data_IF_620095956758
#
_entry.id   IF_620095956758
#
_cell.length_a   1.000
_cell.length_b   1.000
_cell.length_c   1.000
_cell.angle_alpha   90.00
_cell.angle_beta   90.00
_cell.angle_gamma   90.00
#
_symmetry.space_group_name_H-M   'P 1'
#
loop_
_entity.id
_entity.type
_entity.pdbx_description
1 polymer ?
#
# COMPACT_ATOMS: atom_id res chain seq x y z
N UNK A 1 -12.94 -8.19 -11.28
CA UNK A 1 -13.49 -9.44 -11.77
C UNK A 1 -12.51 -9.91 -12.91
N UNK A 2 -11.70 -11.10 -12.98
CA UNK A 2 -10.78 -11.55 -14.18
C UNK A 2 -11.91 -12.17 -15.22
N UNK A 3 -11.27 -12.71 -16.45
CA UNK A 3 -11.83 -12.68 -17.74
C UNK A 3 -12.45 -14.16 -17.84
N UNK A 4 -13.06 -14.62 -17.38
CA UNK A 4 -13.36 -15.95 -17.47
C UNK A 4 -12.99 -17.13 -18.25
N UNK A 5 -12.56 -16.88 -19.47
CA UNK A 5 -12.21 -17.82 -20.91
C UNK A 5 -10.81 -17.50 -20.63
N UNK A 6 -10.04 -16.40 -20.17
CA UNK A 6 -8.71 -16.44 -19.87
C UNK A 6 -7.80 -17.02 -19.21
N UNK A 7 -7.40 -17.44 -19.69
CA UNK A 7 -6.32 -19.09 -19.01
C UNK A 7 -5.33 -18.32 -18.17
N UNK A 8 -4.28 -17.13 -18.52
CA UNK A 8 -3.77 -16.68 -17.72
C UNK A 8 -4.04 -15.69 -16.53
N UNK A 9 -5.45 -15.96 -16.16
CA UNK A 9 -6.14 -15.15 -15.19
C UNK A 9 -6.83 -16.21 -13.91
N UNK A 10 -6.57 -17.30 -14.67
CA UNK A 10 -8.17 -19.09 -14.01
C UNK A 10 -7.34 -18.67 -12.22
N UNK A 11 -6.18 -18.42 -11.60
CA UNK A 11 -6.14 -18.38 -10.22
C UNK A 11 -7.00 -17.80 -9.45
N UNK A 12 -7.39 -16.11 -9.88
CA UNK A 12 -7.71 -15.04 -9.90
C UNK A 12 -9.27 -15.03 -9.64
N UNK A 13 -9.85 -14.76 -7.97
CA UNK A 13 -11.33 -14.97 -7.81
C UNK A 13 -11.83 -13.52 -7.82
N UNK A 14 -11.73 -12.42 -6.72
CA UNK A 14 -11.84 -10.92 -7.38
C UNK A 14 -10.55 -10.36 -6.77
N UNK A 15 -10.29 -9.13 -7.33
CA UNK A 15 -9.44 -7.69 -6.87
C UNK A 15 -10.21 -6.51 -6.64
N UNK A 16 -10.33 -6.40 -5.32
CA UNK A 16 -10.87 -5.37 -4.73
C UNK A 16 -9.87 -4.05 -4.59
N UNK A 17 -9.81 -3.01 -5.24
CA UNK A 17 -8.88 -1.78 -5.76
C UNK A 17 -9.37 -0.81 -4.33
N UNK A 18 -8.60 -1.13 -2.98
CA UNK A 18 -9.15 0.01 -1.98
C UNK A 18 -8.02 1.15 -2.11
N UNK A 19 -8.58 2.38 -1.71
CA UNK A 19 -7.53 3.52 -1.36
C UNK A 19 -7.71 4.35 -0.29
N UNK A 20 -6.97 4.78 0.12
CA UNK A 20 -6.52 5.33 1.53
C UNK A 20 -6.03 6.72 1.38
N UNK A 21 -6.91 7.76 2.08
CA UNK A 21 -6.47 9.03 2.53
C UNK A 21 -5.98 8.76 3.87
N UNK A 22 -4.54 9.49 4.28
CA UNK A 22 -4.26 9.48 5.64
C UNK A 22 -3.27 10.49 6.14
N UNK A 23 -3.45 11.29 6.85
CA UNK A 23 -2.80 12.46 7.43
C UNK A 23 -1.02 11.96 7.78
N UNK A 24 -1.14 10.94 8.43
CA UNK A 24 0.16 10.49 8.68
C UNK A 24 0.58 9.30 8.28
N UNK A 25 1.61 8.39 8.32
CA UNK A 25 2.27 7.45 7.92
C UNK A 25 3.53 7.09 8.47
N UNK A 26 3.28 5.63 8.76
CA UNK A 26 5.14 5.37 9.81
C UNK A 26 5.60 4.16 8.52
N UNK A 27 6.55 4.29 8.11
CA UNK A 27 7.23 2.90 7.39
C UNK A 27 8.54 2.14 8.16
N UNK A 28 8.27 0.66 8.68
CA UNK A 28 9.42 0.23 9.31
C UNK A 28 9.97 -0.67 8.50
N UNK A 29 11.26 -1.20 8.58
CA UNK A 29 11.80 -2.35 8.50
C UNK A 29 12.57 -3.00 8.72
N UNK A 30 11.70 -3.80 9.67
CA UNK A 30 12.29 -4.41 10.51
C UNK A 30 13.30 -5.43 10.92
N UNK A 31 13.92 -6.05 9.62
CA UNK A 31 14.74 -6.99 9.23
C UNK A 31 15.88 -6.13 9.88
N UNK A 32 16.21 -4.48 9.02
CA UNK A 32 17.67 -4.09 8.98
C UNK A 32 17.30 -2.94 10.47
N UNK A 33 15.75 -2.33 10.97
CA UNK A 33 15.68 -1.97 11.98
C UNK A 33 16.17 -0.47 11.53
N UNK A 34 15.60 0.19 10.54
CA UNK A 34 15.44 1.46 9.39
C UNK A 34 13.87 1.25 9.69
N UNK A 35 14.01 2.88 9.96
CA UNK A 35 12.09 3.48 10.32
C UNK A 35 11.84 5.12 9.31
N UNK A 36 10.68 5.19 8.79
CA UNK A 36 10.34 6.61 8.90
C UNK A 36 9.46 6.83 9.02
N UNK A 37 8.79 8.25 8.69
CA UNK A 37 7.60 8.88 8.87
C UNK A 37 7.40 10.14 8.27
N UNK A 38 6.10 10.09 7.76
CA UNK A 38 5.45 11.64 7.50
C UNK A 38 4.02 11.78 7.85
N UNK A 39 3.92 13.50 8.16
CA UNK A 39 2.88 13.68 8.97
C UNK A 39 2.67 15.20 8.78
N UNK A 40 1.37 15.32 7.78
CA UNK A 40 0.81 16.31 7.38
C UNK A 40 0.94 17.64 8.73
N UNK A 41 0.53 17.14 9.87
CA UNK A 41 0.52 18.13 10.98
C UNK A 41 1.72 18.14 11.47
N UNK A 42 3.17 17.93 11.40
CA UNK A 42 4.24 17.67 11.87
C UNK A 42 4.94 17.97 10.50
N UNK A 43 5.34 19.08 9.61
CA UNK A 43 6.30 18.67 8.51
C UNK A 43 8.01 19.22 9.21
N UNK A 44 8.47 18.32 8.70
CA UNK A 44 10.14 19.24 8.52
C UNK A 44 9.81 19.77 8.00
N UNK A 45 10.61 21.48 8.53
CA UNK A 45 11.18 22.43 8.27
C UNK A 45 12.67 22.26 7.76
N UNK A 46 12.79 22.54 6.36
CA UNK A 46 13.63 22.78 5.05
C UNK A 46 15.11 23.26 5.60
#
# INVERSE_FOLDING_TARGET
>A
MPHCQDNTKREFTHLVRVSLAYHKIEWEHVSTGTSGADDWRAPLEA
#
